data_IF_022906018413
#
_entry.id   IF_022906018413
#
_cell.length_a   1.000
_cell.length_b   1.000
_cell.length_c   1.000
_cell.angle_alpha   90.00
_cell.angle_beta   90.00
_cell.angle_gamma   90.00
#
_symmetry.space_group_name_H-M   'P 1'
#
loop_
_entity.id
_entity.type
_entity.pdbx_description
1 polymer ?
#
# COMPACT_ATOMS: atom_id res chain seq x y z
N UNK A 1 -4.76 -0.40 -16.80
CA UNK A 1 -3.96 0.63 -15.97
C UNK A 1 -2.59 0.98 -16.00
N UNK A 2 -1.43 1.71 -16.12
CA UNK A 2 -0.46 1.26 -16.12
C UNK A 2 0.18 1.59 -14.48
N UNK A 3 1.22 0.72 -14.45
CA UNK A 3 1.51 0.95 -12.98
C UNK A 3 2.10 2.25 -12.47
N UNK A 4 1.93 2.35 -11.15
CA UNK A 4 2.88 3.76 -10.73
C UNK A 4 4.21 3.36 -10.83
N UNK A 5 4.82 4.29 -11.38
CA UNK A 5 6.22 3.93 -11.02
C UNK A 5 6.58 4.25 -9.53
N UNK A 6 7.68 3.04 -9.50
CA UNK A 6 8.37 2.69 -8.06
C UNK A 6 8.39 3.85 -7.35
N UNK A 7 9.15 4.71 -7.68
CA UNK A 7 9.32 6.35 -6.90
C UNK A 7 8.09 6.75 -6.32
N UNK A 8 6.82 6.90 -7.51
CA UNK A 8 5.87 7.28 -6.59
C UNK A 8 5.52 6.48 -5.38
N UNK A 9 5.27 4.99 -5.29
CA UNK A 9 4.77 4.10 -4.75
C UNK A 9 5.52 4.11 -3.39
N UNK A 10 7.51 4.58 -3.49
CA UNK A 10 7.77 4.56 -1.91
C UNK A 10 7.18 6.33 -1.84
N UNK A 11 7.26 6.78 -2.24
CA UNK A 11 7.04 7.96 -1.44
C UNK A 11 5.47 7.87 -1.03
N UNK A 12 4.30 7.17 -1.16
CA UNK A 12 3.38 7.28 -0.99
C UNK A 12 3.41 6.34 0.51
N UNK A 13 4.09 5.49 0.31
CA UNK A 13 4.72 4.24 1.64
C UNK A 13 5.53 4.72 2.69
N UNK A 14 6.30 5.30 1.84
CA UNK A 14 7.23 6.26 3.18
C UNK A 14 6.97 7.58 3.82
N UNK A 15 6.39 8.75 2.94
CA UNK A 15 5.87 9.72 3.32
C UNK A 15 4.08 10.33 3.85
N UNK A 16 3.41 9.39 2.98
CA UNK A 16 2.04 9.80 2.56
C UNK A 16 1.55 8.94 4.04
N UNK A 17 1.66 7.41 3.83
CA UNK A 17 1.09 6.39 4.46
C UNK A 17 0.66 6.65 6.15
N UNK A 18 1.55 6.62 6.75
CA UNK A 18 2.22 6.79 7.74
C UNK A 18 1.44 8.13 8.72
N UNK A 19 1.16 9.41 8.12
CA UNK A 19 0.40 10.23 7.95
C UNK A 19 -1.03 9.98 8.24
N UNK A 20 -1.75 9.31 6.90
CA UNK A 20 -2.97 8.92 6.89
C UNK A 20 -3.44 7.55 7.87
N UNK A 21 -2.67 6.61 8.06
CA UNK A 21 -2.92 4.90 8.32
C UNK A 21 -3.89 4.67 9.38
N UNK A 22 -4.02 6.28 10.27
CA UNK A 22 -5.27 6.32 11.80
C UNK A 22 -6.29 6.68 10.52
N UNK A 23 -6.63 6.92 9.82
CA UNK A 23 -7.89 6.80 9.16
C UNK A 23 -8.34 6.20 7.76
N UNK A 24 -7.31 5.37 7.55
CA UNK A 24 -7.36 4.22 6.49
C UNK A 24 -7.99 2.92 7.50
N UNK A 25 -9.35 2.58 7.19
CA UNK A 25 -9.34 1.01 7.09
C UNK A 25 -9.13 0.07 6.31
N UNK A 26 -9.31 0.22 5.09
CA UNK A 26 -9.11 -0.52 4.20
C UNK A 26 -7.80 -0.27 2.93
N UNK A 27 -7.11 -1.08 2.65
CA UNK A 27 -6.27 -0.83 1.73
C UNK A 27 -6.16 -1.97 1.13
N UNK A 28 -6.08 -1.87 -0.12
CA UNK A 28 -5.99 -2.55 -1.12
C UNK A 28 -5.13 -2.66 -1.80
N UNK A 29 -3.77 -3.56 -2.26
CA UNK A 29 -2.60 -3.82 -2.67
C UNK A 29 -2.33 -4.83 -4.02
N UNK A 30 -1.39 -3.94 -4.28
CA UNK A 30 -0.64 -4.98 -5.56
C UNK A 30 0.24 -5.60 -4.83
N UNK A 31 0.66 -7.01 -5.23
CA UNK A 31 1.90 -8.31 -4.71
C UNK A 31 3.06 -7.51 -4.79
N UNK A 32 3.25 -6.85 -5.28
CA UNK A 32 4.42 -6.03 -5.56
C UNK A 32 4.68 -4.76 -4.48
N UNK A 33 3.82 -4.17 -4.12
CA UNK A 33 3.61 -3.49 -2.72
C UNK A 33 2.94 -3.98 -1.28
N UNK A 34 3.36 -5.26 -1.20
CA UNK A 34 3.02 -5.56 0.04
C UNK A 34 4.11 -5.93 0.74
N UNK A 35 5.55 -5.87 0.23
CA UNK A 35 6.61 -5.81 1.17
C UNK A 35 7.19 -4.45 1.35
N UNK A 36 6.66 -3.42 0.94
CA UNK A 36 6.37 -1.98 1.29
C UNK A 36 5.95 -1.49 2.57
N UNK A 37 4.96 -2.18 2.29
CA UNK A 37 3.76 -1.66 3.65
C UNK A 37 4.08 -2.42 4.44
N UNK A 38 4.67 -3.91 5.26
CA UNK A 38 4.96 -4.33 5.82
C UNK A 38 6.19 -3.76 6.27
N UNK A 39 7.04 -3.25 5.69
CA UNK A 39 8.52 -2.20 5.83
C UNK A 39 8.08 -0.81 6.59
N UNK A 40 6.98 -0.19 5.95
CA UNK A 40 6.91 1.03 5.76
C UNK A 40 5.64 2.25 7.11
N UNK A 41 4.97 0.73 7.81
CA UNK A 41 3.67 1.05 8.35
C UNK A 41 3.58 0.38 9.64
N UNK A 42 3.14 0.78 10.93
CA UNK A 42 2.94 0.55 11.69
C UNK A 42 1.38 0.73 11.52
N UNK A 43 0.65 0.03 10.83
CA UNK A 43 -1.12 0.37 10.47
C UNK A 43 -1.40 -0.34 11.68
N UNK A 44 -1.58 0.48 12.61
CA UNK A 44 -2.67 -0.30 14.63
C UNK A 44 -4.06 -0.02 14.18
N UNK A 45 -4.22 0.42 13.01
CA UNK A 45 -5.65 0.92 13.00
C UNK A 45 -6.55 0.13 11.86
N UNK A 46 -5.39 -0.67 11.05
CA UNK A 46 -5.98 -1.31 10.29
C UNK A 46 -6.69 -2.66 10.37
N UNK A 47 -8.08 -3.16 9.67
CA UNK A 47 -8.73 -3.51 9.99
C UNK A 47 -8.51 -5.32 8.80
N UNK A 48 -8.30 -4.74 7.55
CA UNK A 48 -8.43 -5.64 6.39
C UNK A 48 -7.41 -5.00 5.38
N UNK A 49 -6.27 -6.21 4.81
CA UNK A 49 -5.64 -6.18 3.93
C UNK A 49 -5.83 -7.14 2.92
N UNK A 50 -6.89 -6.43 1.26
CA UNK A 50 -6.62 -7.31 0.38
C UNK A 50 -5.82 -7.23 -1.02
N UNK A 51 -5.32 -8.27 -1.10
CA UNK A 51 -4.32 -8.51 -2.31
C UNK A 51 -5.13 -8.25 -3.23
N UNK A 52 -4.77 -7.23 -4.42
CA UNK A 52 -5.42 -7.66 -5.94
C UNK A 52 -4.63 -8.12 -6.66
N UNK A 53 -4.70 -8.94 -7.20
CA UNK A 53 -4.14 -9.77 -8.37
C UNK A 53 -4.22 -9.19 -9.84
N UNK A 54 -3.57 -8.58 -10.33
CA UNK A 54 -3.95 -8.16 -11.20
C UNK A 54 -3.84 -9.01 -12.42
N UNK A 55 -4.56 -10.12 -12.87
CA UNK A 55 -4.04 -10.63 -14.21
C UNK A 55 -3.30 -10.32 -15.02
N UNK A 56 -1.95 -10.07 -15.33
CA UNK A 56 -1.33 -10.23 -16.60
C UNK A 56 -2.30 -10.78 -17.73
N UNK A 57 -2.71 -9.90 -18.43
CA UNK A 57 -3.35 -10.34 -20.12
C UNK A 57 -2.02 -9.98 -20.96
#
# INVERSE_FOLDING_TARGET
MHPLPDAMLDRFYSEILPKIHHKIKWLDLEPTSLERILLAANCSNLYEVSLILNKAE
#
